data_IF_611060049845
#
_entry.id   IF_611060049845
#
_cell.length_a   1.000
_cell.length_b   1.000
_cell.length_c   1.000
_cell.angle_alpha   90.00
_cell.angle_beta   90.00
_cell.angle_gamma   90.00
#
_symmetry.space_group_name_H-M   'P 1'
#
loop_
_entity.id
_entity.type
_entity.pdbx_description
1 polymer ?
#
# COMPACT_ATOMS: atom_id res chain seq x y z
N UNK A 1 -8.10 -37.62 -11.86
CA UNK A 1 -6.43 -36.83 -12.02
C UNK A 1 -6.37 -36.09 -13.50
N UNK A 2 -6.33 -35.04 -13.17
CA UNK A 2 -6.04 -34.06 -14.84
C UNK A 2 -4.65 -35.09 -15.26
N UNK A 3 -4.73 -34.47 -16.96
CA UNK A 3 -3.25 -34.84 -17.62
C UNK A 3 -1.78 -33.99 -16.96
N UNK A 4 -2.49 -32.80 -16.57
CA UNK A 4 -1.70 -31.92 -15.85
C UNK A 4 -1.10 -31.90 -14.69
N UNK A 5 -1.55 -33.12 -13.77
CA UNK A 5 -0.92 -33.44 -12.76
C UNK A 5 0.20 -34.78 -13.03
N UNK A 6 0.05 -35.37 -13.88
CA UNK A 6 1.30 -36.06 -14.55
C UNK A 6 2.01 -35.75 -14.74
N UNK A 7 2.55 -34.40 -15.45
CA UNK A 7 3.21 -34.09 -15.94
C UNK A 7 4.25 -32.62 -15.58
N UNK A 8 4.00 -32.22 -14.73
CA UNK A 8 4.26 -30.79 -13.97
C UNK A 8 4.04 -29.50 -14.65
N UNK A 9 2.78 -29.50 -15.48
CA UNK A 9 2.30 -28.64 -16.57
C UNK A 9 1.75 -27.51 -15.63
N UNK A 10 2.07 -26.79 -15.62
CA UNK A 10 1.16 -24.89 -15.15
C UNK A 10 -0.30 -25.28 -15.92
N UNK A 11 -1.21 -25.22 -14.99
CA UNK A 11 -2.86 -25.43 -15.70
C UNK A 11 -2.78 -23.96 -16.81
N UNK A 12 -4.17 -24.02 -17.76
CA UNK A 12 -4.23 -23.45 -18.60
C UNK A 12 -4.35 -22.21 -17.80
N UNK A 13 -4.45 -21.06 -18.34
CA UNK A 13 -5.19 -19.98 -17.93
C UNK A 13 -6.51 -19.59 -18.38
N UNK A 14 -7.51 -20.07 -17.05
CA UNK A 14 -8.75 -19.50 -17.29
C UNK A 14 -9.37 -17.86 -16.70
N UNK A 15 -9.32 -17.35 -18.05
CA UNK A 15 -9.94 -16.06 -17.83
C UNK A 15 -10.84 -15.72 -16.91
N UNK A 16 -11.86 -16.76 -16.79
CA UNK A 16 -13.48 -16.57 -16.12
C UNK A 16 -12.76 -16.92 -14.22
N UNK A 17 -11.89 -17.33 -14.17
CA UNK A 17 -11.45 -17.88 -12.71
C UNK A 17 -10.13 -17.02 -12.15
N UNK A 18 -9.42 -15.59 -13.10
CA UNK A 18 -8.89 -14.88 -12.66
C UNK A 18 -9.61 -13.79 -12.98
N UNK A 19 -10.86 -13.56 -13.60
CA UNK A 19 -11.80 -12.23 -13.77
C UNK A 19 -12.47 -12.33 -12.28
N UNK A 20 -12.83 -13.59 -11.76
CA UNK A 20 -13.68 -13.79 -10.47
C UNK A 20 -12.74 -13.65 -8.72
N UNK A 21 -11.67 -14.27 -9.24
CA UNK A 21 -10.48 -13.61 -8.50
C UNK A 21 -10.04 -12.70 -8.07
N UNK A 22 -9.97 -11.73 -9.40
CA UNK A 22 -9.41 -10.28 -8.95
C UNK A 22 -10.91 -9.82 -8.92
N UNK A 23 -12.04 -9.60 -9.16
CA UNK A 23 -12.84 -9.02 -8.70
C UNK A 23 -13.55 -9.17 -6.81
N UNK A 24 -13.13 -11.19 -6.52
CA UNK A 24 -12.73 -10.95 -5.34
C UNK A 24 -11.62 -10.46 -4.22
N UNK A 25 -10.62 -9.99 -4.63
CA UNK A 25 -9.91 -9.30 -3.87
C UNK A 25 -9.98 -7.72 -4.13
N UNK A 26 -10.66 -7.58 -4.82
CA UNK A 26 -11.14 -5.88 -5.00
C UNK A 26 -12.32 -5.55 -4.11
N UNK A 27 -13.37 -6.75 -3.52
CA UNK A 27 -14.42 -6.68 -2.87
C UNK A 27 -13.74 -6.74 -1.20
N UNK A 28 -12.41 -7.84 -1.12
CA UNK A 28 -11.59 -7.77 0.03
C UNK A 28 -11.22 -6.39 0.24
N UNK A 29 -10.49 -5.74 -0.28
CA UNK A 29 -10.17 -4.72 -0.25
C UNK A 29 -10.83 -3.29 -0.10
N UNK A 30 -11.79 -3.20 -0.30
CA UNK A 30 -13.13 -2.11 0.15
C UNK A 30 -13.55 -2.62 1.53
N UNK A 31 -13.81 -3.95 1.71
CA UNK A 31 -14.54 -4.20 3.05
C UNK A 31 -13.21 -4.50 4.21
N UNK A 32 -11.78 -4.15 4.03
CA UNK A 32 -10.82 -3.87 4.67
C UNK A 32 -10.77 -2.38 4.68
N UNK A 33 -11.03 -2.18 4.14
CA UNK A 33 -11.10 0.05 3.67
C UNK A 33 -12.34 0.56 4.80
N UNK A 34 -13.41 0.01 4.86
CA UNK A 34 -14.59 0.01 5.35
C UNK A 34 -14.20 -0.36 6.56
N UNK A 35 -13.54 -1.23 7.34
CA UNK A 35 -13.80 -1.63 8.83
C UNK A 35 -12.29 -1.60 8.91
N UNK A 36 -11.08 -0.93 8.54
CA UNK A 36 -9.80 0.48 8.91
C UNK A 36 -10.70 1.54 9.71
N UNK A 37 -11.57 2.19 8.54
CA UNK A 37 -12.18 3.35 8.83
C UNK A 37 -13.06 3.44 10.41
N UNK A 38 -13.52 2.32 10.42
CA UNK A 38 -14.62 2.19 11.48
C UNK A 38 -13.88 2.04 12.56
N UNK A 39 -12.43 0.74 12.86
CA UNK A 39 -11.72 1.54 13.77
C UNK A 39 -10.83 2.50 13.91
N UNK A 40 -10.60 3.26 13.38
CA UNK A 40 -10.11 4.69 13.23
C UNK A 40 -10.64 5.57 13.59
N UNK A 41 -11.84 5.42 13.88
CA UNK A 41 -13.38 6.31 14.44
C UNK A 41 -13.56 5.87 15.56
N UNK A 42 -13.18 4.72 16.24
CA UNK A 42 -13.30 3.96 17.83
C UNK A 42 -11.65 4.14 18.56
N UNK A 43 -10.97 4.53 17.66
CA UNK A 43 -9.19 4.00 18.48
C UNK A 43 -8.58 5.03 17.74
N UNK A 44 -8.10 5.96 19.00
CA UNK A 44 -7.19 7.32 18.19
C UNK A 44 -5.48 6.78 17.76
N UNK A 45 -5.27 5.61 18.26
CA UNK A 45 -4.14 4.96 18.08
C UNK A 45 -4.14 4.25 16.65
N UNK A 46 -5.04 3.80 16.32
CA UNK A 46 -5.25 3.65 14.67
C UNK A 46 -5.34 4.44 13.92
N UNK A 47 -6.08 5.52 14.38
CA UNK A 47 -5.67 6.55 13.69
C UNK A 47 -4.42 7.75 13.40
N UNK A 48 -3.93 7.82 14.79
CA UNK A 48 -2.79 7.83 14.37
C UNK A 48 -1.71 7.01 13.78
N UNK A 49 -1.55 5.80 13.72
CA UNK A 49 -0.98 4.79 12.80
C UNK A 49 -1.00 4.94 11.59
N UNK A 50 -2.49 5.18 10.87
CA UNK A 50 -2.22 5.52 9.38
C UNK A 50 -1.61 7.04 9.17
N UNK A 51 -2.06 7.83 10.18
CA UNK A 51 -1.20 9.29 9.65
C UNK A 51 -0.09 8.96 9.70
N UNK A 52 0.86 8.03 10.27
CA UNK A 52 2.18 7.89 9.92
C UNK A 52 2.67 7.15 8.91
N UNK A 53 1.80 6.41 8.74
CA UNK A 53 1.68 5.74 7.17
C UNK A 53 1.35 6.33 6.21
N UNK A 54 0.21 7.41 5.52
CA UNK A 54 -0.03 8.44 4.93
C UNK A 54 1.26 9.64 5.11
N UNK A 55 2.34 9.42 5.80
CA UNK A 55 2.95 10.53 5.74
C UNK A 55 4.39 9.99 5.54
N UNK A 56 3.82 8.68 5.42
CA UNK A 56 5.26 8.23 4.36
C UNK A 56 5.20 7.81 3.17
N UNK A 57 3.98 7.35 2.71
CA UNK A 57 3.47 7.12 1.45
C UNK A 57 2.87 8.66 0.87
N UNK A 58 2.89 9.61 1.17
CA UNK A 58 2.91 10.92 0.64
C UNK A 58 1.69 10.97 -1.10
N UNK A 59 2.31 10.42 -1.73
CA UNK A 59 1.80 10.27 -2.95
C UNK A 59 0.50 8.71 -2.97
N UNK A 60 0.49 8.10 -2.19
CA UNK A 60 -0.86 7.63 -2.21
C UNK A 60 -1.89 8.08 -2.00
N UNK A 61 -3.13 7.85 -2.41
CA UNK A 61 -4.79 8.04 -1.92
C UNK A 61 -4.87 7.71 -0.36
N UNK A 62 -5.96 8.24 0.17
CA UNK A 62 -6.51 7.84 1.36
C UNK A 62 -6.50 6.20 1.36
N UNK A 63 -7.60 5.74 0.38
CA UNK A 63 -7.74 4.54 0.71
C UNK A 63 -6.88 3.50 0.52
N UNK A 64 -5.48 3.92 -0.40
CA UNK A 64 -4.35 2.95 -0.35
C UNK A 64 -3.50 2.66 1.12
N UNK A 65 -3.13 4.23 1.80
CA UNK A 65 -2.77 4.58 2.56
C UNK A 65 -3.46 3.71 4.22
N UNK A 66 -4.26 4.07 3.75
CA UNK A 66 -5.68 2.89 4.78
C UNK A 66 -5.30 1.11 4.48
N UNK A 67 -5.10 0.85 2.99
CA UNK A 67 -4.81 -0.31 3.22
C UNK A 67 -3.61 -0.49 3.41
N UNK A 68 -2.65 -0.16 3.55
CA UNK A 68 -1.28 -0.30 3.98
C UNK A 68 -1.08 -0.42 5.19
N UNK A 69 -1.92 0.87 5.75
CA UNK A 69 -2.17 0.71 7.63
C UNK A 69 -2.77 -0.56 8.36
N UNK A 70 -3.41 -1.13 7.49
CA UNK A 70 -4.40 -2.32 8.08
C UNK A 70 -3.40 -3.56 7.82
N UNK A 71 -2.22 -3.53 6.93
CA UNK A 71 -1.51 -4.44 6.23
C UNK A 71 -0.54 -4.63 7.01
N UNK A 72 0.26 -3.79 6.75
CA UNK A 72 1.78 -3.89 6.75
C UNK A 72 1.96 -2.33 7.20
N UNK A 73 1.57 -1.27 8.51
CA UNK A 73 1.72 -0.44 9.09
C UNK A 73 3.29 -0.09 8.85
N UNK A 74 4.46 -0.65 9.42
CA UNK A 74 5.85 -0.83 9.23
C UNK A 74 6.24 -0.05 7.16
N UNK A 75 5.41 -0.85 6.81
CA UNK A 75 6.03 -0.66 5.04
C UNK A 75 6.97 0.61 4.92
N UNK A 76 7.73 0.75 3.68
CA UNK A 76 8.63 1.65 3.71
C UNK A 76 8.96 2.16 2.18
N UNK A 77 9.13 1.34 1.74
CA UNK A 77 9.04 1.32 0.41
C UNK A 77 8.13 0.10 -0.69
N UNK A 78 6.54 0.38 -1.37
CA UNK A 78 5.88 -0.51 -1.86
C UNK A 78 6.31 -0.39 -3.53
N UNK A 79 6.61 -1.69 -4.08
CA UNK A 79 6.36 -1.84 -5.74
C UNK A 79 6.37 -3.14 -5.50
N UNK A 80 5.71 -3.59 -7.06
CA UNK A 80 5.00 -4.84 -7.48
C UNK A 80 6.12 -5.74 -8.05
N UNK A 81 6.18 -7.05 -7.97
CA UNK A 81 7.73 -7.57 -8.74
C UNK A 81 8.55 -7.26 -10.14
N UNK A 82 7.31 -6.28 -10.81
CA UNK A 82 7.62 -6.31 -11.74
C UNK A 82 8.77 -4.95 -11.83
N UNK A 83 8.36 -3.86 -11.26
CA UNK A 83 8.96 -2.95 -10.66
C UNK A 83 10.35 -3.02 -10.18
N UNK A 84 10.32 -3.91 -9.15
CA UNK A 84 11.60 -4.20 -8.40
C UNK A 84 12.27 -5.42 -9.41
N UNK A 85 11.66 -5.98 -9.71
CA UNK A 85 12.70 -6.36 -11.11
C UNK A 85 13.37 -6.02 -11.97
N UNK A 86 13.02 -4.40 -12.54
CA UNK A 86 13.67 -3.32 -13.39
C UNK A 86 14.84 -2.62 -12.20
N UNK A 87 14.45 -2.49 -11.37
CA UNK A 87 15.53 -2.11 -10.10
C UNK A 87 16.96 -3.13 -9.72
N UNK A 88 16.85 -4.40 -10.55
CA UNK A 88 17.61 -6.05 -10.11
C UNK A 88 17.13 -5.80 -8.81
N UNK A 89 16.34 -5.99 -8.55
CA UNK A 89 15.75 -6.39 -6.41
C UNK A 89 14.68 -7.40 -6.82
N UNK A 90 14.91 -8.73 -6.05
CA UNK A 90 14.04 -9.69 -6.35
C UNK A 90 13.54 -9.60 -4.78
N UNK A 91 11.94 -10.09 -5.33
CA UNK A 91 10.94 -10.40 -4.12
C UNK A 91 11.51 -11.84 -3.21
N UNK A 92 11.51 -11.96 -2.23
CA UNK A 92 11.30 -13.28 -1.46
C UNK A 92 10.15 -14.19 -1.66
N UNK A 93 10.66 -15.46 -1.55
CA UNK A 93 9.60 -16.35 -1.91
C UNK A 93 8.62 -16.38 -1.21
N UNK A 94 8.44 -16.09 0.45
CA UNK A 94 7.86 -15.60 1.67
C UNK A 94 7.42 -14.37 1.82
N UNK A 95 7.65 -13.39 1.16
CA UNK A 95 7.39 -11.91 1.08
C UNK A 95 5.44 -11.58 1.71
N UNK A 96 5.80 -10.91 2.39
CA UNK A 96 4.40 -10.97 2.79
C UNK A 96 3.60 -9.74 1.39
N UNK A 97 2.75 -10.03 1.03
CA UNK A 97 2.01 -9.39 -0.30
C UNK A 97 0.79 -8.12 0.36
N UNK A 98 1.11 -7.26 0.25
CA UNK A 98 0.20 -6.01 0.30
C UNK A 98 -0.78 -5.48 -0.83
N UNK A 99 -2.25 -5.88 -0.43
CA UNK A 99 -2.92 -5.34 -1.58
C UNK A 99 -3.39 -4.09 -1.74
N UNK A 100 -3.27 -2.97 -2.68
CA UNK A 100 -3.26 -1.76 -3.49
C UNK A 100 -4.31 -1.74 -4.32
N UNK A 101 -4.89 -0.36 -4.42
CA UNK A 101 -5.76 -0.22 -5.80
C UNK A 101 -5.21 0.62 -6.72
N UNK A 102 -5.66 -0.01 -7.82
CA UNK A 102 -5.07 1.03 -8.99
C UNK A 102 -5.48 1.31 -9.91
N UNK A 103 -5.88 2.74 -10.39
CA UNK A 103 -6.87 3.21 -11.57
C UNK A 103 -7.04 2.39 -12.42
N UNK A 104 -8.04 1.83 -12.90
CA UNK A 104 -8.24 1.23 -14.26
C UNK A 104 -8.36 1.83 -15.12
N UNK A 105 -9.06 1.33 -16.48
CA UNK A 105 -9.61 2.04 -17.51
C UNK A 105 -10.89 3.05 -17.33
N UNK A 106 -10.42 3.98 -18.08
CA UNK A 106 -11.50 4.91 -17.55
C UNK A 106 -12.90 4.19 -18.85
N UNK A 107 -14.47 3.89 -18.14
CA UNK A 107 -15.74 3.13 -18.45
C UNK A 107 -16.74 5.01 -18.68
N UNK A 108 -17.59 4.44 -19.98
CA UNK A 108 -18.68 5.82 -19.86
C UNK A 108 -20.06 4.98 -19.06
N UNK A 109 -20.47 5.42 -17.92
CA UNK A 109 -21.60 4.63 -17.33
C UNK A 109 -22.70 5.10 -18.46
N UNK A 110 -23.88 4.33 -17.80
CA UNK A 110 -25.34 4.19 -18.71
C UNK A 110 -25.98 6.12 -18.33
N UNK A 111 -25.56 6.81 -17.96
CA UNK A 111 -25.57 8.02 -17.33
C UNK A 111 -25.07 9.47 -18.62
N UNK A 112 -24.00 8.37 -19.16
CA UNK A 112 -22.97 9.30 -20.25
C UNK A 112 -21.78 9.74 -19.46
N UNK A 113 -21.27 9.61 -17.45
CA UNK A 113 -20.36 9.85 -17.03
C UNK A 113 -19.19 9.02 -17.15
N UNK A 114 -17.97 9.71 -17.24
CA UNK A 114 -17.09 9.13 -17.45
C UNK A 114 -16.55 8.71 -15.81
N UNK A 115 -16.13 7.54 -15.59
CA UNK A 115 -15.86 6.75 -14.58
C UNK A 115 -14.47 6.19 -14.96
N UNK A 116 -13.36 6.03 -13.69
CA UNK A 116 -12.63 4.99 -13.26
C UNK A 116 -12.73 3.96 -12.35
N UNK A 117 -12.81 2.72 -13.25
CA UNK A 117 -12.58 1.83 -12.04
C UNK A 117 -11.24 1.52 -11.32
N UNK A 118 -11.13 0.74 -10.46
CA UNK A 118 -10.29 0.16 -9.44
C UNK A 118 -9.90 -0.89 -9.37
N UNK A 119 -8.37 -1.44 -9.80
CA UNK A 119 -8.40 -2.76 -9.93
C UNK A 119 -7.28 -3.02 -8.75
N UNK A 120 -7.13 -4.20 -7.76
CA UNK A 120 -6.41 -5.13 -6.85
C UNK A 120 -5.54 -4.96 -6.96
N UNK A 121 -4.11 -4.36 -7.32
CA UNK A 121 -2.81 -5.10 -7.16
C UNK A 121 -1.54 -5.46 -5.98
N UNK A 122 -1.51 -6.46 -6.16
CA UNK A 122 -0.27 -7.04 -5.29
C UNK A 122 0.77 -5.70 -5.22
N UNK A 123 1.52 -5.68 -4.20
CA UNK A 123 2.87 -5.23 -3.84
C UNK A 123 3.51 -5.25 -2.93
N UNK A 124 5.31 -5.47 -3.00
CA UNK A 124 5.80 -5.94 -2.22
C UNK A 124 6.57 -4.85 -1.35
N UNK A 125 7.14 -4.59 0.15
CA UNK A 125 7.89 -4.20 0.61
C UNK A 125 9.40 -4.25 0.30
N UNK A 126 10.43 -3.35 0.51
CA UNK A 126 11.67 -3.37 0.27
C UNK A 126 12.22 -4.85 1.42
N UNK A 127 11.30 -4.16 2.46
CA UNK A 127 12.12 -5.17 3.41
C UNK A 127 11.61 -6.63 2.96
N UNK A 128 11.07 -6.89 2.32
CA UNK A 128 10.62 -8.18 1.61
C UNK A 128 11.31 -8.71 0.46
N UNK A 129 12.86 -8.24 0.03
CA UNK A 129 13.22 -7.67 -1.10
C UNK A 129 14.90 -8.32 -1.01
N UNK A 130 15.88 -8.89 -2.02
CA UNK A 130 17.10 -9.07 -2.05
C UNK A 130 17.93 -7.65 -1.53
N UNK A 131 17.31 -6.63 -0.99
CA UNK A 131 17.93 -5.05 -0.91
C UNK A 131 17.60 -5.00 0.63
N UNK A 132 16.93 -5.52 1.35
CA UNK A 132 16.59 -5.48 2.56
C UNK A 132 17.79 -5.21 3.75
N UNK A 133 18.95 -5.75 3.45
CA UNK A 133 20.16 -5.70 3.69
C UNK A 133 21.14 -4.12 3.59
N UNK A 134 20.37 -4.08 2.35
CA UNK A 134 20.92 -2.84 1.35
C UNK A 134 20.63 -1.27 1.76
N UNK A 135 19.60 -1.30 2.38
CA UNK A 135 19.02 0.41 2.58
C UNK A 135 19.71 0.11 4.55
N UNK A 136 20.25 1.35 4.55
CA UNK A 136 19.78 2.00 6.35
C UNK A 136 18.74 2.05 6.64
N UNK A 137 17.86 1.64 8.31
CA UNK A 137 16.72 1.78 8.53
C UNK A 137 16.28 3.55 7.94
N UNK A 138 15.34 3.52 6.84
CA UNK A 138 14.96 5.11 6.81
C UNK A 138 14.26 5.19 8.09
N UNK A 139 14.87 6.16 8.59
CA UNK A 139 13.83 7.11 10.21
C UNK A 139 12.69 7.51 9.32
N UNK A 140 11.89 6.64 10.51
CA UNK A 140 10.51 6.86 10.02
C UNK A 140 10.06 8.11 10.61
N UNK A 141 10.63 9.09 9.64
CA UNK A 141 9.79 11.03 10.29
C UNK A 141 8.18 10.73 10.13
N UNK A 142 7.36 10.65 11.45
CA UNK A 142 6.37 10.41 11.95
C UNK A 142 5.76 11.76 12.10
N UNK A 143 4.35 11.75 11.28
CA UNK A 143 3.76 12.86 10.82
C UNK A 143 3.58 13.77 11.62
N UNK A 144 3.77 13.99 13.16
CA UNK A 144 3.91 15.06 14.17
C UNK A 144 5.45 16.07 13.83
N UNK A 145 6.62 14.75 13.65
CA UNK A 145 7.80 15.26 12.86
C UNK A 145 7.78 16.17 11.13
N UNK A 146 6.43 15.65 10.56
CA UNK A 146 6.45 16.60 8.85
C UNK A 146 6.15 17.65 9.59
N UNK A 147 4.80 17.96 10.34
CA UNK A 147 3.76 18.80 10.02
C UNK A 147 4.84 20.22 10.98
N UNK A 148 5.67 19.37 12.07
CA UNK A 148 6.50 20.43 12.72
C UNK A 148 7.96 20.92 12.24
N UNK A 149 8.28 20.18 10.76
CA UNK A 149 9.42 20.48 10.57
C UNK A 149 8.61 21.72 8.93
N UNK A 150 7.39 21.26 8.49
CA UNK A 150 6.99 22.23 7.92
C UNK A 150 6.59 23.73 8.61
N UNK A 151 6.07 23.77 9.23
CA UNK A 151 5.73 24.97 10.67
C UNK A 151 7.04 25.69 10.69
N UNK A 152 8.01 24.76 11.42
CA UNK A 152 9.18 25.77 11.31
C UNK A 152 9.95 26.33 9.74
N UNK A 153 9.58 25.76 8.87
CA UNK A 153 9.80 26.28 7.68
C UNK A 153 9.08 27.22 7.25
N UNK A 154 8.11 26.66 7.21
CA UNK A 154 7.00 28.04 6.82
C UNK A 154 7.31 29.45 7.88
N UNK A 155 6.81 29.25 9.46
CA UNK A 155 6.79 30.36 10.12
C UNK A 155 8.19 30.65 10.27
N UNK A 156 9.48 30.35 10.21
CA UNK A 156 10.97 30.50 10.30
C UNK A 156 11.44 30.59 12.14
N UNK A 157 10.56 29.77 12.77
CA UNK A 157 10.64 29.75 14.44
C UNK A 157 11.70 29.04 14.05
N UNK A 158 12.76 29.73 15.08
CA UNK A 158 13.83 29.41 15.79
C UNK A 158 13.52 28.62 17.24
N UNK A 159 13.55 27.50 17.80
CA UNK A 159 12.92 26.32 18.47
C UNK A 159 13.90 27.00 19.36
N UNK A 160 15.41 27.26 19.64
CA UNK A 160 16.25 27.37 20.45
C UNK A 160 15.69 27.03 21.80
N UNK A 161 14.78 28.38 22.13
CA UNK A 161 14.63 29.21 23.94
C UNK A 161 13.16 28.56 24.41
N UNK A 162 12.68 27.18 24.24
CA UNK A 162 11.48 26.16 24.83
C UNK A 162 12.25 25.21 25.70
N UNK A 163 13.12 25.03 25.87
CA UNK A 163 13.37 24.21 26.76
C UNK A 163 13.96 24.74 28.30
N UNK A 164 13.93 25.86 28.66
CA UNK A 164 13.71 26.05 29.87
C UNK A 164 12.99 27.30 30.48
N UNK A 165 11.83 26.30 30.94
CA UNK A 165 11.17 26.48 32.14
C UNK A 165 10.45 25.66 32.99
#
# INVERSE_FOLDING_TARGET
>A
MSIYDVFGGSKPFNKEEWAAQKQAQRKEAYEMIDNTCAEMLADGNAFGQYLEVQGRFDRYSVNNAILVSAQMPEATSLKDKNAWKQSRVYVNRDAQKVIILEPGKEYTREDGTKAVGYNAKEVYDISDTSAANRQPPQEKKGMRELVWSYVKKKYKLNVTNFLCS
#
